data_IF_923082252277
#
_entry.id   IF_923082252277
#
_cell.length_a   1.000
_cell.length_b   1.000
_cell.length_c   1.000
_cell.angle_alpha   90.00
_cell.angle_beta   90.00
_cell.angle_gamma   90.00
#
_symmetry.space_group_name_H-M   'P 1'
#
loop_
_entity.id
_entity.type
_entity.pdbx_description
1 polymer ?
#
# COMPACT_ATOMS: atom_id res chain seq x y z
N UNK A 1 22.15 -1.40 -19.39
CA UNK A 1 21.15 0.01 -19.16
C UNK A 1 21.63 -0.10 -17.09
N UNK A 2 22.26 0.78 -16.89
CA UNK A 2 22.54 0.46 -15.48
C UNK A 2 21.80 1.11 -14.73
N UNK A 3 21.62 0.81 -13.17
CA UNK A 3 20.96 1.06 -12.16
C UNK A 3 20.61 1.94 -11.65
N UNK A 4 22.05 2.66 -11.84
CA UNK A 4 22.15 3.99 -11.36
C UNK A 4 21.13 5.22 -12.35
N UNK A 5 21.04 5.16 -13.34
CA UNK A 5 20.28 6.08 -14.36
C UNK A 5 19.06 6.23 -13.96
N UNK A 6 18.12 4.64 -13.74
CA UNK A 6 16.83 4.81 -13.26
C UNK A 6 16.77 5.02 -12.18
N UNK A 7 17.67 5.02 -11.17
CA UNK A 7 17.02 5.67 -9.74
C UNK A 7 17.15 7.68 -10.26
N UNK A 8 17.78 7.88 -10.92
CA UNK A 8 17.75 9.41 -11.13
C UNK A 8 16.71 9.86 -12.15
N UNK A 9 16.03 8.96 -13.07
CA UNK A 9 14.97 9.07 -13.62
C UNK A 9 13.38 8.89 -12.44
N UNK A 10 13.40 7.74 -11.20
CA UNK A 10 12.41 7.31 -10.59
C UNK A 10 12.25 8.23 -9.68
N UNK A 11 12.87 9.56 -9.53
CA UNK A 11 12.98 10.80 -8.13
C UNK A 11 12.43 12.11 -9.09
N UNK A 12 12.81 12.11 -10.52
CA UNK A 12 12.14 13.33 -11.13
C UNK A 12 10.84 13.50 -11.16
N UNK A 13 9.92 12.31 -11.81
CA UNK A 13 8.83 12.04 -12.36
C UNK A 13 7.95 11.99 -10.84
N UNK A 14 8.05 11.48 -9.47
CA UNK A 14 7.59 11.63 -8.35
C UNK A 14 6.98 12.92 -8.14
N UNK A 15 5.55 12.98 -8.00
CA UNK A 15 5.27 14.10 -7.09
C UNK A 15 4.69 13.70 -5.81
N UNK A 16 5.00 14.73 -4.76
CA UNK A 16 4.46 14.93 -3.28
C UNK A 16 3.63 15.70 -3.10
N UNK A 17 2.32 14.97 -2.54
CA UNK A 17 1.01 15.63 -2.13
C UNK A 17 0.65 15.42 -1.01
N UNK A 18 1.14 16.58 0.04
CA UNK A 18 0.95 16.74 1.40
C UNK A 18 -0.32 16.80 1.86
N UNK A 19 -0.82 15.86 2.54
CA UNK A 19 -1.86 15.31 2.99
C UNK A 19 -2.08 16.09 4.79
N UNK A 20 -3.32 16.55 4.63
CA UNK A 20 -3.32 17.74 6.11
C UNK A 20 -3.32 16.73 7.29
N UNK A 21 -3.59 15.42 7.30
CA UNK A 21 -3.67 14.88 8.51
C UNK A 21 -3.46 13.27 8.00
N UNK A 22 -2.84 12.83 7.01
CA UNK A 22 -2.41 11.31 7.02
C UNK A 22 -1.00 11.36 6.14
N UNK A 23 -0.53 12.35 6.08
CA UNK A 23 1.20 12.32 5.49
C UNK A 23 1.76 12.81 4.43
N UNK A 24 2.17 11.96 3.54
CA UNK A 24 2.23 12.40 1.72
C UNK A 24 1.89 11.13 1.13
N UNK A 25 1.27 11.94 0.03
CA UNK A 25 1.02 11.38 -1.33
C UNK A 25 1.91 11.11 -2.09
N UNK A 26 2.64 10.28 -2.43
CA UNK A 26 3.26 10.38 -3.62
C UNK A 26 3.25 9.22 -4.67
N UNK A 27 3.10 10.18 -5.92
CA UNK A 27 2.19 10.00 -7.52
C UNK A 27 3.57 10.05 -8.23
N UNK A 28 3.28 8.57 -8.83
CA UNK A 28 4.64 8.64 -9.80
C UNK A 28 4.14 8.19 -11.41
N UNK A 29 3.86 8.77 -12.10
CA UNK A 29 3.13 8.70 -13.58
C UNK A 29 4.23 8.00 -13.84
N UNK A 30 4.21 7.58 -15.32
CA UNK A 30 4.71 6.52 -16.23
C UNK A 30 4.62 5.31 -15.80
N UNK A 31 3.96 4.72 -16.94
CA UNK A 31 3.60 2.76 -16.93
C UNK A 31 3.84 3.30 -18.27
N UNK A 32 5.00 2.15 -18.67
CA UNK A 32 4.88 1.31 -19.68
C UNK A 32 3.66 -0.34 -19.71
N UNK A 33 3.08 -0.45 -18.80
CA UNK A 33 2.12 -0.98 -17.95
C UNK A 33 1.01 -0.76 -18.02
N UNK A 34 -0.26 -1.42 -18.17
CA UNK A 34 -1.34 -1.12 -17.34
C UNK A 34 -1.63 -1.34 -16.30
N UNK A 35 -0.52 -1.12 -15.12
CA UNK A 35 -0.80 -1.53 -13.80
C UNK A 35 -0.61 -0.33 -13.03
N UNK A 36 -1.52 -0.24 -11.76
CA UNK A 36 -2.15 0.92 -11.05
C UNK A 36 -1.06 0.25 -9.27
N UNK A 37 -0.57 0.79 -9.15
CA UNK A 37 -0.10 0.50 -7.48
C UNK A 37 -0.01 0.74 -6.13
N UNK A 38 -0.77 1.56 -5.22
CA UNK A 38 -0.87 1.92 -4.32
C UNK A 38 -0.25 1.39 -3.25
N UNK A 39 0.50 1.94 -2.04
CA UNK A 39 1.48 1.26 -1.08
C UNK A 39 1.47 2.65 -0.33
N UNK A 40 0.56 2.08 1.41
CA UNK A 40 0.79 2.60 2.54
C UNK A 40 1.55 2.53 3.36
N UNK A 41 2.07 3.33 3.81
CA UNK A 41 3.78 2.90 4.55
C UNK A 41 3.45 3.62 5.79
N UNK A 42 3.45 2.83 6.69
CA UNK A 42 3.53 3.13 8.67
C UNK A 42 4.40 3.04 9.09
N UNK A 43 4.88 4.42 9.78
CA UNK A 43 6.22 4.56 10.65
C UNK A 43 5.81 3.75 11.82
N UNK A 44 5.43 2.28 11.78
CA UNK A 44 5.23 1.56 12.98
C UNK A 44 6.03 -0.27 12.37
N UNK A 45 6.35 -0.73 13.38
CA UNK A 45 6.92 -1.86 13.07
C UNK A 45 6.87 -2.91 14.29
N UNK A 46 7.77 -3.89 14.16
CA UNK A 46 7.86 -4.39 15.50
C UNK A 46 8.48 -4.52 16.43
N UNK A 47 9.09 -3.41 16.29
CA UNK A 47 10.29 -2.35 17.24
C UNK A 47 9.26 -2.26 18.10
N UNK A 48 8.52 -0.89 18.03
CA UNK A 48 7.64 -0.76 18.70
C UNK A 48 6.97 -1.55 19.59
N UNK A 49 6.72 -2.89 19.17
CA UNK A 49 5.45 -3.80 20.05
C UNK A 49 6.32 -3.86 21.55
N UNK A 50 5.42 -3.78 22.92
CA UNK A 50 6.24 -4.87 24.45
C UNK A 50 6.32 -5.84 24.01
N UNK A 51 7.09 -6.55 24.66
CA UNK A 51 8.11 -7.80 24.66
C UNK A 51 6.46 -8.57 24.91
N UNK A 52 5.72 -8.17 25.93
CA UNK A 52 4.53 -9.37 25.93
C UNK A 52 3.46 -9.25 24.97
N UNK A 53 3.72 -8.29 24.09
CA UNK A 53 2.91 -8.28 22.82
C UNK A 53 3.32 -8.64 21.57
N UNK A 54 4.60 -9.01 21.14
CA UNK A 54 5.21 -9.22 20.09
C UNK A 54 4.27 -9.79 19.01
N UNK A 55 4.36 -9.51 17.48
CA UNK A 55 3.58 -9.91 16.98
C UNK A 55 1.92 -8.95 16.83
N UNK A 56 1.92 -8.17 17.93
CA UNK A 56 0.58 -7.05 17.38
C UNK A 56 0.51 -7.18 16.49
N UNK A 57 1.64 -6.35 15.88
CA UNK A 57 1.48 -5.33 14.34
C UNK A 57 1.47 -6.17 12.88
N UNK A 58 1.92 -7.43 13.15
CA UNK A 58 1.57 -8.71 11.93
C UNK A 58 -0.25 -8.72 12.23
N UNK A 59 -0.45 -9.40 13.50
CA UNK A 59 -1.83 -9.47 13.91
C UNK A 59 -2.76 -8.42 13.15
N UNK A 60 -2.34 -7.03 13.74
CA UNK A 60 -3.44 -5.97 13.50
C UNK A 60 -3.09 -5.84 12.00
N UNK A 61 -2.62 -5.85 10.71
CA UNK A 61 -2.07 -6.03 9.28
C UNK A 61 -2.85 -7.28 9.00
N UNK A 62 -2.81 -8.45 9.53
CA UNK A 62 -3.61 -9.32 9.05
C UNK A 62 -5.33 -8.99 9.47
N UNK A 63 -5.48 -8.16 10.20
CA UNK A 63 -6.80 -8.10 10.67
C UNK A 63 -7.68 -6.94 9.44
N UNK A 64 -6.82 -6.24 8.88
CA UNK A 64 -7.33 -5.34 7.85
C UNK A 64 -7.84 -5.75 6.87
N UNK A 65 -7.65 -7.12 6.61
CA UNK A 65 -8.50 -8.18 5.39
C UNK A 65 -9.41 -9.04 5.63
N UNK A 66 -10.01 -8.74 7.52
CA UNK A 66 -11.09 -8.95 8.12
C UNK A 66 -12.47 -8.46 7.75
N UNK A 67 -12.18 -6.98 7.41
CA UNK A 67 -13.29 -6.26 7.56
C UNK A 67 -12.99 -4.99 8.10
N UNK A 68 -13.77 -3.74 7.61
CA UNK A 68 -13.77 -2.50 8.52
C UNK A 68 -14.93 -1.94 8.78
N UNK A 69 -15.16 -1.04 9.50
CA UNK A 69 -16.60 -0.97 9.70
C UNK A 69 -17.34 -0.12 9.26
N UNK A 70 -17.10 -0.22 7.58
CA UNK A 70 -17.70 -0.24 6.22
C UNK A 70 -17.79 -1.54 5.63
N UNK A 71 -16.78 -2.30 5.81
CA UNK A 71 -17.52 -3.57 4.48
C UNK A 71 -16.68 -4.67 5.43
N UNK A 72 -17.69 -6.04 5.30
CA UNK A 72 -17.14 -6.92 5.65
C UNK A 72 -15.99 -7.43 5.03
N UNK A 73 -15.49 -8.86 5.62
CA UNK A 73 -14.36 -9.33 4.86
C UNK A 73 -14.66 -10.14 3.62
N UNK A 74 -16.03 -10.34 3.81
CA UNK A 74 -16.67 -10.82 1.79
C UNK A 74 -16.73 -9.39 0.89
N UNK A 75 -16.88 -8.66 1.54
CA UNK A 75 -17.34 -6.98 0.87
C UNK A 75 -16.15 -6.77 -0.07
N UNK A 76 -14.87 -6.30 0.74
CA UNK A 76 -13.81 -6.50 0.20
C UNK A 76 -12.78 -7.40 -0.24
N UNK A 77 -13.38 -8.57 -0.31
CA UNK A 77 -12.59 -9.95 -1.24
C UNK A 77 -13.35 -9.53 -2.36
N UNK A 78 -14.69 -9.49 -2.22
CA UNK A 78 -15.45 -8.98 -3.97
C UNK A 78 -14.75 -8.13 -4.60
N UNK A 79 -14.67 -6.86 -3.72
CA UNK A 79 -14.30 -5.70 -3.91
C UNK A 79 -13.12 -5.73 -5.03
N UNK A 80 -12.16 -6.29 -4.14
CA UNK A 80 -10.70 -6.78 -4.70
C UNK A 80 -10.79 -7.50 -6.10
N UNK A 81 -11.23 -8.53 -5.99
CA UNK A 81 -11.92 -9.51 -7.30
C UNK A 81 -12.31 -8.76 -8.18
N UNK A 82 -13.17 -8.33 -7.90
CA UNK A 82 -14.43 -7.85 -9.04
C UNK A 82 -13.28 -6.24 -10.22
N UNK A 83 -11.88 -5.79 -9.78
CA UNK A 83 -11.26 -5.13 -10.05
C UNK A 83 -9.89 -5.69 -10.62
N UNK A 84 -9.80 -7.14 -10.25
CA UNK A 84 -8.56 -7.81 -10.88
C UNK A 84 -7.04 -7.45 -9.64
N UNK A 85 -8.26 -6.63 -8.15
CA UNK A 85 -6.97 -6.13 -7.70
C UNK A 85 -6.48 -7.38 -6.69
N UNK A 86 -4.45 -7.08 -6.21
CA UNK A 86 -4.28 -7.68 -5.46
C UNK A 86 -3.42 -7.16 -4.19
N UNK A 87 -4.05 -7.61 -3.02
CA UNK A 87 -4.17 -6.93 -1.61
C UNK A 87 -2.59 -7.62 -0.95
N UNK A 88 -1.62 -6.68 -0.55
CA UNK A 88 -0.62 -7.86 0.55
C UNK A 88 -0.57 -6.43 1.60
N UNK A 89 0.13 -7.07 2.92
CA UNK A 89 0.67 -6.84 4.12
C UNK A 89 2.18 -7.40 4.46
N UNK A 90 2.70 -6.10 4.83
CA UNK A 90 4.25 -6.72 5.11
C UNK A 90 4.14 -5.36 6.29
N UNK A 91 5.27 -6.74 7.32
CA UNK A 91 5.80 -5.86 8.84
C UNK A 91 6.91 -5.83 8.83
N UNK A 92 7.89 -4.90 8.94
CA UNK A 92 9.12 -4.88 8.95
C UNK A 92 9.52 -4.04 11.20
N UNK A 93 10.97 -4.46 11.01
CA UNK A 93 10.88 -3.82 12.29
C UNK A 93 10.56 -2.48 12.29
N UNK A 94 10.72 -1.71 11.60
CA UNK A 94 10.53 0.07 11.80
C UNK A 94 9.10 0.77 10.95
N UNK A 95 8.56 -0.10 9.88
CA UNK A 95 7.72 -0.08 9.22
C UNK A 95 6.81 -1.11 9.07
N UNK A 96 5.26 -0.47 8.60
CA UNK A 96 4.00 -1.22 8.10
C UNK A 96 3.73 -0.87 6.84
N UNK A 97 3.43 -1.97 5.82
CA UNK A 97 3.42 -1.66 4.58
C UNK A 97 1.64 -2.43 4.15
N UNK A 98 0.97 -1.65 3.54
CA UNK A 98 -0.35 -2.31 2.87
C UNK A 98 0.12 -2.05 1.27
N UNK A 99 -0.11 -3.01 0.52
CA UNK A 99 -0.15 -2.75 -0.66
C UNK A 99 -1.23 -3.09 -1.29
N UNK A 100 -1.79 -2.42 -2.55
CA UNK A 100 -2.85 -2.57 -3.56
C UNK A 100 -2.58 -2.74 -5.02
N UNK A 101 -2.38 -3.87 -5.72
CA UNK A 101 -1.79 -3.87 -7.10
C UNK A 101 -3.92 -4.04 -7.84
N UNK A 102 -3.69 -2.92 -8.78
CA UNK A 102 -4.68 -3.09 -9.83
C UNK A 102 -4.35 -2.76 -11.36
N UNK A 103 -5.11 -3.53 -12.41
CA UNK A 103 -4.94 -2.62 -13.62
C UNK A 103 -5.49 -1.23 -13.95
N UNK A 104 -5.05 -0.56 -14.74
CA UNK A 104 -5.12 0.98 -15.24
C UNK A 104 -6.80 1.04 -15.87
N UNK A 105 -7.07 0.01 -16.39
CA UNK A 105 -7.92 0.17 -17.19
C UNK A 105 -9.90 0.84 -16.13
N UNK A 106 -9.36 0.83 -15.15
CA UNK A 106 -10.11 0.19 -13.67
C UNK A 106 -10.11 1.59 -12.52
N UNK A 107 -9.14 2.08 -12.52
CA UNK A 107 -8.86 3.46 -11.34
C UNK A 107 -9.77 4.65 -12.54
N UNK A 108 -10.21 4.73 -13.70
CA UNK A 108 -11.16 5.72 -14.01
C UNK A 108 -12.54 5.69 -13.49
N UNK A 109 -12.78 4.98 -13.32
CA UNK A 109 -14.48 4.70 -12.86
C UNK A 109 -14.50 4.85 -10.75
N UNK A 110 -14.20 4.47 -10.10
CA UNK A 110 -13.78 4.94 -8.40
C UNK A 110 -13.37 6.36 -8.38
#
# INVERSE_FOLDING_TARGET
MSVAEASTRLVSETRNYPLPRAGSLLFRGGCPNDIVSLVIAAPMGSREEPPEKAGLSTLALRMLSRGAARHSDYDLAVALESIGASVGTDVQKDRAFVTVQTTTLQWERT
#
